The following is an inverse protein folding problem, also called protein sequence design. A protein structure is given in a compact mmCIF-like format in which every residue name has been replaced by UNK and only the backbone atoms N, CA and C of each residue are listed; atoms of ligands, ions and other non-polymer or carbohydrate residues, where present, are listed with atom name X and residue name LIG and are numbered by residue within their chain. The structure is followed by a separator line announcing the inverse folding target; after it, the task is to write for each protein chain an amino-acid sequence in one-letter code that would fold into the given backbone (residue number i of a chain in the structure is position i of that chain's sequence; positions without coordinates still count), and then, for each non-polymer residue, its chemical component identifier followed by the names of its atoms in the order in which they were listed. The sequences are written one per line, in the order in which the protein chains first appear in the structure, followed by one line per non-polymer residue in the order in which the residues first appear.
data_IF_470283593509
#
_entry.id   IF_470283593509
#
_cell.length_a   1.000
_cell.length_b   1.000
_cell.length_c   1.000
_cell.angle_alpha   90.00
_cell.angle_beta   90.00
_cell.angle_gamma   90.00
#
_symmetry.space_group_name_H-M   'P 1'
#
loop_
_entity.id
_entity.type
_entity.pdbx_description
1 polymer ?
#
# COMPACT_ATOMS: atom_id res chain seq x y z
N UNK A 1 -14.45 8.40 -35.72
CA UNK A 1 -12.76 8.54 -34.59
C UNK A 1 -13.33 7.43 -33.62
N UNK A 2 -12.38 6.98 -33.48
CA UNK A 2 -12.69 6.12 -31.69
C UNK A 2 -11.21 5.95 -31.15
N UNK A 3 -11.11 6.80 -30.16
CA UNK A 3 -10.02 6.72 -29.06
C UNK A 3 -10.38 5.43 -28.35
N UNK A 4 -9.31 4.52 -28.83
CA UNK A 4 -8.39 3.76 -28.06
C UNK A 4 -7.90 4.08 -27.24
N UNK A 5 -8.69 4.33 -25.82
CA UNK A 5 -7.58 4.54 -24.23
C UNK A 5 -7.31 3.22 -24.01
N UNK A 6 -5.94 2.84 -24.41
CA UNK A 6 -5.07 2.20 -23.58
C UNK A 6 -4.84 2.19 -22.31
N UNK A 7 -5.72 1.75 -21.77
CA UNK A 7 -5.21 1.22 -19.92
C UNK A 7 -4.09 0.80 -19.77
N UNK A 8 -3.23 1.28 -20.03
CA UNK A 8 -1.75 1.07 -19.06
C UNK A 8 -1.79 0.89 -18.06
N UNK A 9 -1.37 -0.41 -17.35
CA UNK A 9 -1.65 -0.62 -16.13
C UNK A 9 -1.52 0.42 -15.09
N UNK A 10 -1.93 0.48 -14.14
CA UNK A 10 -2.08 1.52 -12.84
C UNK A 10 -1.21 1.31 -12.34
N UNK A 11 0.21 2.06 -11.63
CA UNK A 11 1.34 1.84 -10.61
C UNK A 11 0.49 0.91 -9.66
N UNK A 12 -0.59 0.69 -8.88
CA UNK A 12 -0.89 0.45 -8.14
C UNK A 12 -1.74 -1.12 -8.55
N UNK A 13 -1.00 -1.64 -9.85
CA UNK A 13 -2.09 -2.97 -10.60
C UNK A 13 -1.07 -3.74 -9.33
N UNK A 14 -2.00 -4.82 -9.69
CA UNK A 14 -1.54 -6.23 -8.17
C UNK A 14 -0.99 -5.33 -6.84
N UNK A 15 -1.44 -4.68 -6.40
CA UNK A 15 -1.33 -4.23 -5.01
C UNK A 15 -2.43 -4.44 -4.02
N UNK A 16 -2.15 -4.94 -3.09
CA UNK A 16 -2.80 -4.97 -1.62
C UNK A 16 -2.85 -3.69 -0.60
N UNK A 17 -3.83 -3.29 -0.15
CA UNK A 17 -4.16 -2.31 0.67
C UNK A 17 -4.45 -2.82 1.99
N UNK A 18 -3.46 -2.79 3.66
CA UNK A 18 -3.65 -3.22 4.65
C UNK A 18 -4.05 -1.74 5.33
N UNK A 19 -4.61 -1.79 6.12
CA UNK A 19 -5.23 -0.83 7.34
C UNK A 19 -4.07 -1.56 8.74
N UNK A 20 -3.02 -0.45 8.99
CA UNK A 20 -2.12 -0.94 10.35
C UNK A 20 -2.79 0.52 11.43
N UNK A 21 -2.61 -0.54 12.74
CA UNK A 21 -2.65 0.97 13.99
C UNK A 21 -1.13 1.89 13.38
N UNK A 22 -1.82 3.07 13.83
CA UNK A 22 -1.15 4.27 13.48
C UNK A 22 0.37 4.05 14.17
N UNK A 23 1.73 3.91 13.50
CA UNK A 23 2.63 3.74 13.64
C UNK A 23 4.01 4.10 12.93
N UNK A 24 4.58 4.97 13.85
CA UNK A 24 5.47 6.05 13.14
C UNK A 24 7.05 5.26 12.91
N UNK A 25 7.45 4.03 12.58
CA UNK A 25 8.48 3.48 12.98
C UNK A 25 7.95 2.58 11.26
N UNK A 26 6.62 2.46 10.85
CA UNK A 26 6.65 2.29 9.52
C UNK A 26 7.48 3.14 8.46
N UNK A 27 8.12 2.47 7.41
CA UNK A 27 8.27 3.08 6.55
C UNK A 27 8.55 2.31 5.02
N UNK A 28 9.08 2.87 3.93
CA UNK A 28 8.66 2.02 2.58
C UNK A 28 10.12 1.11 2.49
N UNK A 29 11.11 0.99 3.04
CA UNK A 29 12.14 0.11 3.52
C UNK A 29 12.21 -1.57 4.19
N UNK A 30 11.03 -1.46 4.74
CA UNK A 30 10.27 -2.43 5.07
C UNK A 30 9.90 -3.90 4.78
N UNK A 31 10.20 -5.24 4.61
CA UNK A 31 9.46 -6.18 4.58
C UNK A 31 8.13 -6.40 5.38
N UNK A 32 7.09 -6.47 4.91
CA UNK A 32 5.99 -7.21 5.14
C UNK A 32 5.58 -8.30 5.24
N UNK A 33 4.97 -9.28 6.03
CA UNK A 33 4.98 -10.95 6.05
C UNK A 33 3.46 -11.11 5.84
N UNK A 34 2.65 -10.97 5.12
CA UNK A 34 0.90 -11.36 5.17
C UNK A 34 0.97 -12.56 4.53
N UNK A 35 0.12 -13.74 5.12
CA UNK A 35 -0.22 -14.83 4.98
C UNK A 35 0.71 -15.79 4.37
N UNK A 36 1.77 -15.55 5.05
CA UNK A 36 2.95 -16.39 4.65
C UNK A 36 3.84 -15.68 3.21
N UNK A 37 3.58 -14.89 2.77
CA UNK A 37 4.41 -14.47 1.41
C UNK A 37 4.44 -13.16 1.84
N UNK A 38 5.94 -12.61 0.93
CA UNK A 38 6.24 -11.06 1.20
C UNK A 38 6.27 -10.32 0.32
N UNK A 39 5.97 -8.88 0.96
CA UNK A 39 5.63 -7.87 -0.13
C UNK A 39 6.14 -6.61 0.81
N UNK A 40 6.64 -6.11 -0.47
CA UNK A 40 7.47 -4.27 -0.44
C UNK A 40 6.32 -3.42 -0.44
N UNK A 41 6.68 -2.74 0.81
CA UNK A 41 5.35 -1.51 0.64
C UNK A 41 5.99 0.09 -0.07
N UNK A 42 4.67 -0.43 -1.06
CA UNK A 42 5.56 0.14 -2.29
C UNK A 42 4.46 2.18 -1.99
N UNK A 43 3.46 1.89 -0.89
CA UNK A 43 3.09 3.01 -0.30
C UNK A 43 2.55 2.92 0.82
N UNK A 44 3.08 3.94 1.63
CA UNK A 44 2.19 4.42 2.91
C UNK A 44 1.50 5.87 3.20
N UNK A 45 0.43 5.56 3.45
CA UNK A 45 -0.52 6.94 3.84
C UNK A 45 -0.88 7.06 5.35
N UNK A 46 -0.63 8.25 5.80
CA UNK A 46 -0.49 8.03 7.56
C UNK A 46 -1.89 8.85 8.08
N UNK A 47 -2.89 8.21 8.58
CA UNK A 47 -4.05 8.66 8.57
C UNK A 47 -3.69 10.25 9.60
N UNK A 48 -4.40 11.15 9.33
CA UNK A 48 -3.91 12.37 9.82
C UNK A 48 -5.09 13.13 10.44
N UNK A 49 -6.59 12.28 10.94
CA UNK A 49 -7.54 12.56 11.37
C UNK A 49 -7.68 12.79 12.45
N UNK A 50 -6.58 12.74 13.34
CA UNK A 50 -6.88 14.03 14.57
C UNK A 50 -6.98 12.77 15.92
N UNK A 51 -7.37 11.10 15.84
CA UNK A 51 -7.88 10.52 16.73
C UNK A 51 -7.10 10.05 17.70
N UNK A 52 -7.25 9.67 19.03
CA UNK A 52 -6.34 9.13 19.88
C UNK A 52 -6.23 7.29 19.57
N UNK A 53 -6.85 6.91 18.57
CA UNK A 53 -6.94 5.78 17.51
C UNK A 53 -7.05 5.96 16.02
N UNK A 54 -6.07 6.04 15.31
CA UNK A 54 -5.48 6.02 14.01
C UNK A 54 -5.49 4.84 13.20
N UNK A 55 -5.25 4.87 11.89
CA UNK A 55 -5.13 3.96 11.10
C UNK A 55 -4.20 3.92 9.83
N UNK A 56 -3.38 3.19 9.78
CA UNK A 56 -2.19 3.90 8.06
C UNK A 56 -2.82 2.94 7.39
N UNK A 57 -2.60 3.64 6.23
CA UNK A 57 -2.59 2.57 4.96
C UNK A 57 -1.65 2.40 4.30
N UNK A 58 -1.04 0.66 4.43
CA UNK A 58 -0.01 0.33 3.74
C UNK A 58 -0.38 0.20 2.47
N UNK A 59 0.37 0.17 0.89
CA UNK A 59 -0.06 -0.57 -0.05
C UNK A 59 1.35 -1.47 -0.68
N UNK A 60 0.77 -2.93 -0.66
CA UNK A 60 1.90 -3.41 -0.93
C UNK A 60 2.03 -4.62 -1.93
N UNK A 61 3.04 -4.80 -2.69
CA UNK A 61 3.33 -5.38 -3.94
C UNK A 61 3.99 -6.70 -3.63
N UNK A 62 3.68 -8.05 -3.85
CA UNK A 62 4.13 -9.12 -3.43
C UNK A 62 5.88 -8.51 -4.41
N UNK A 63 6.49 -9.34 -3.26
CA UNK A 63 8.57 -9.29 -3.80
C UNK A 63 8.19 -10.86 -4.56
N UNK A 64 8.58 -11.09 -5.84
CA UNK A 64 8.51 -11.55 -6.90
C UNK A 64 10.51 -12.08 -6.67
#
# INVERSE_FOLDING_TARGET
MEQKVQIIGTAYEETIILAVRRNSKIDKSMIAQYQGNKYQIVDFSKDSSGLPVGYDLMTLKLKK
#
